data_IF_723313312170
#
_entry.id   IF_723313312170
#
_cell.length_a   1.000
_cell.length_b   1.000
_cell.length_c   1.000
_cell.angle_alpha   90.00
_cell.angle_beta   90.00
_cell.angle_gamma   90.00
#
_symmetry.space_group_name_H-M   'P 1'
#
loop_
_entity.id
_entity.type
_entity.pdbx_description
1 polymer ?
#
# COMPACT_ATOMS: atom_id res chain seq x y z
N UNK A 1 -37.38 28.76 88.09
CA UNK A 1 -37.15 27.76 87.71
C UNK A 1 -37.40 27.36 86.29
N UNK A 2 -35.83 26.96 85.93
CA UNK A 2 -35.80 26.70 84.49
C UNK A 2 -34.98 25.37 84.40
N UNK A 3 -35.65 24.89 84.14
CA UNK A 3 -34.87 23.47 83.62
C UNK A 3 -34.11 23.31 81.81
N UNK A 4 -33.52 23.80 81.60
CA UNK A 4 -32.78 23.49 80.22
C UNK A 4 -32.48 22.02 80.36
N UNK A 5 -32.92 21.18 79.24
CA UNK A 5 -32.59 19.75 78.50
C UNK A 5 -31.59 20.05 77.44
N UNK A 6 -30.32 19.74 77.35
CA UNK A 6 -29.48 19.58 76.68
C UNK A 6 -29.57 18.02 76.06
N UNK A 7 -29.98 17.23 75.44
CA UNK A 7 -29.66 15.62 74.69
C UNK A 7 -30.42 15.42 73.52
N UNK A 8 -29.13 15.74 72.70
CA UNK A 8 -29.13 15.47 71.65
C UNK A 8 -28.18 15.18 70.41
N UNK A 9 -27.04 14.66 70.79
CA UNK A 9 -25.75 13.89 69.88
C UNK A 9 -25.42 12.70 70.29
N UNK A 10 -25.74 11.68 70.26
CA UNK A 10 -25.56 10.48 70.81
C UNK A 10 -25.87 9.45 69.73
N UNK A 11 -26.48 9.92 68.12
CA UNK A 11 -26.26 8.77 67.21
C UNK A 11 -25.48 8.86 65.69
N UNK A 12 -24.36 9.26 65.81
CA UNK A 12 -23.74 9.21 64.79
C UNK A 12 -23.19 8.05 64.32
N UNK A 13 -23.52 7.26 63.79
CA UNK A 13 -23.17 6.19 62.87
C UNK A 13 -21.91 6.26 62.60
N UNK A 14 -21.20 5.58 62.63
CA UNK A 14 -19.75 5.09 62.12
C UNK A 14 -19.70 5.38 60.55
N UNK A 15 -19.13 6.30 59.89
CA UNK A 15 -19.13 6.49 58.60
C UNK A 15 -18.22 5.55 58.03
N UNK A 16 -18.44 4.18 57.63
CA UNK A 16 -17.58 3.16 56.60
C UNK A 16 -16.77 3.79 55.74
N UNK A 17 -15.51 4.29 56.18
CA UNK A 17 -14.89 4.46 54.70
C UNK A 17 -14.31 3.48 53.50
N UNK A 18 -15.52 3.51 52.78
CA UNK A 18 -14.96 2.75 51.56
C UNK A 18 -13.82 3.23 51.33
N UNK A 19 -12.64 2.11 51.44
CA UNK A 19 -11.71 2.03 50.74
C UNK A 19 -11.83 1.58 49.56
N UNK A 20 -12.04 2.31 48.37
CA UNK A 20 -12.18 2.05 47.06
C UNK A 20 -10.35 1.61 46.71
N UNK A 21 -10.15 0.45 46.69
CA UNK A 21 -8.79 -0.15 46.15
C UNK A 21 -8.72 -0.40 44.74
N UNK A 22 -8.50 0.74 43.87
CA UNK A 22 -7.96 0.24 43.03
C UNK A 22 -7.62 -0.88 42.13
N UNK A 23 -8.78 -1.68 41.38
CA UNK A 23 -8.90 -2.61 40.81
C UNK A 23 -7.82 -2.25 39.34
N UNK A 24 -6.39 -2.31 39.59
CA UNK A 24 -5.80 -2.25 38.54
C UNK A 24 -5.79 -3.27 37.03
N UNK A 25 -7.21 -2.99 36.34
CA UNK A 25 -7.60 -4.12 35.18
C UNK A 25 -6.34 -3.48 34.39
N UNK A 26 -5.41 -4.69 34.91
CA UNK A 26 -4.36 -5.07 33.44
C UNK A 26 -4.82 -5.17 32.54
N UNK A 27 -4.91 -4.18 31.65
CA UNK A 27 -5.19 -4.73 29.71
C UNK A 27 -4.36 -5.46 28.96
N UNK A 28 -5.43 -6.50 28.56
CA UNK A 28 -4.92 -7.44 27.87
C UNK A 28 -4.10 -6.99 26.91
N UNK A 29 -2.75 -7.51 26.99
CA UNK A 29 -1.47 -7.60 26.14
C UNK A 29 -1.63 -7.67 24.59
N UNK A 30 -1.86 -6.54 23.62
CA UNK A 30 -2.73 -7.10 22.68
C UNK A 30 -1.14 -7.46 21.80
N UNK A 31 -0.74 -8.64 21.32
CA UNK A 31 0.02 -9.39 20.44
C UNK A 31 0.32 -8.62 19.25
N UNK A 32 1.01 -8.35 18.84
CA UNK A 32 1.17 -7.60 17.48
C UNK A 32 1.29 -8.56 16.78
N UNK A 33 -0.10 -8.46 15.44
CA UNK A 33 0.28 -9.85 14.57
C UNK A 33 1.86 -9.87 13.82
N UNK A 34 2.45 -11.22 13.69
CA UNK A 34 3.59 -11.61 12.88
C UNK A 34 3.60 -11.08 11.73
N UNK A 35 3.81 -10.07 11.60
CA UNK A 35 3.30 -9.78 9.71
C UNK A 35 4.45 -10.21 8.60
N UNK A 36 4.40 -10.73 7.81
CA UNK A 36 5.61 -11.81 7.12
C UNK A 36 5.41 -11.01 6.13
N UNK A 37 7.20 -10.47 5.49
CA UNK A 37 7.08 -9.86 4.57
C UNK A 37 7.29 -11.00 3.31
N UNK A 38 6.34 -10.73 2.07
CA UNK A 38 6.19 -11.26 0.87
C UNK A 38 7.47 -10.75 0.04
N UNK A 39 8.13 -12.13 -0.28
CA UNK A 39 9.44 -11.72 -0.91
C UNK A 39 9.23 -10.98 -2.32
N UNK A 40 9.29 -10.04 -3.15
CA UNK A 40 9.74 -9.55 -4.49
C UNK A 40 9.06 -10.28 -5.33
N UNK A 41 8.77 -10.08 -6.36
CA UNK A 41 8.51 -10.71 -7.97
C UNK A 41 9.92 -10.52 -8.62
N UNK A 42 10.00 -11.25 -9.19
CA UNK A 42 11.45 -10.84 -10.21
C UNK A 42 11.29 -10.24 -10.81
N UNK A 43 12.40 -9.02 -11.37
CA UNK A 43 12.22 -8.25 -12.76
C UNK A 43 11.72 -8.83 -13.81
N UNK A 44 10.37 -8.29 -14.29
CA UNK A 44 10.76 -8.30 -15.82
C UNK A 44 11.46 -8.19 -16.83
N UNK A 45 11.87 -9.23 -17.50
CA UNK A 45 12.88 -9.30 -18.85
C UNK A 45 11.94 -8.66 -19.75
N UNK A 46 12.13 -7.82 -20.20
CA UNK A 46 11.31 -6.94 -21.51
C UNK A 46 12.49 -7.49 -22.92
N UNK A 47 11.43 -7.35 -23.74
CA UNK A 47 12.05 -8.09 -25.12
C UNK A 47 12.34 -6.55 -25.77
N UNK A 48 13.56 -6.38 -26.63
CA UNK A 48 13.55 -4.88 -27.49
C UNK A 48 12.94 -5.68 -28.78
N UNK A 49 11.92 -4.62 -29.40
CA UNK A 49 11.28 -4.32 -30.37
C UNK A 49 11.29 -3.01 -30.96
N UNK A 50 11.37 -3.29 -32.48
CA UNK A 50 11.63 -2.58 -33.69
C UNK A 50 10.63 -2.39 -33.93
N UNK A 51 9.96 -0.92 -34.21
CA UNK A 51 9.22 -0.11 -34.58
C UNK A 51 9.53 0.40 -35.93
N UNK A 52 8.87 0.04 -36.78
CA UNK A 52 9.32 0.96 -38.47
C UNK A 52 8.00 1.53 -38.66
N UNK A 53 7.86 2.82 -38.68
CA UNK A 53 7.36 4.21 -39.90
C UNK A 53 6.98 3.73 -41.13
N UNK A 54 5.86 3.35 -41.50
CA UNK A 54 5.60 2.79 -42.79
C UNK A 54 5.16 4.22 -43.64
N UNK A 55 5.51 4.48 -44.81
CA UNK A 55 5.04 5.40 -45.67
C UNK A 55 4.91 5.04 -47.21
N UNK A 56 4.23 5.77 -47.82
CA UNK A 56 4.20 5.98 -49.19
C UNK A 56 5.68 5.64 -50.14
N UNK A 57 6.38 6.40 -49.24
CA UNK A 57 8.08 6.63 -49.47
C UNK A 57 8.40 5.56 -49.57
N UNK A 58 8.12 4.60 -48.70
CA UNK A 58 9.01 3.35 -47.70
C UNK A 58 8.39 1.80 -47.96
N UNK A 59 7.41 2.09 -48.47
CA UNK A 59 6.65 0.62 -48.27
C UNK A 59 7.08 -0.33 -49.17
N UNK A 60 7.72 -0.12 -50.61
CA UNK A 60 7.91 -1.01 -51.14
C UNK A 60 9.56 -1.98 -50.62
N UNK A 61 10.24 -0.92 -50.02
CA UNK A 61 11.49 -1.14 -49.54
C UNK A 61 11.39 -1.81 -48.16
N UNK A 62 10.44 -1.58 -47.24
CA UNK A 62 9.78 -2.21 -46.21
C UNK A 62 9.25 -3.89 -46.55
N UNK A 63 8.49 -3.99 -47.51
CA UNK A 63 7.98 -5.37 -48.28
C UNK A 63 8.95 -5.97 -48.72
N UNK A 64 9.89 -5.75 -49.45
CA UNK A 64 11.30 -6.39 -50.16
C UNK A 64 12.07 -6.70 -48.68
N UNK A 65 12.52 -5.85 -47.79
CA UNK A 65 13.20 -6.17 -46.40
C UNK A 65 12.41 -7.33 -45.55
N UNK A 66 11.55 -7.46 -45.44
CA UNK A 66 10.32 -8.46 -44.60
C UNK A 66 10.05 -9.31 -45.52
N UNK A 67 10.14 -9.76 -46.46
CA UNK A 67 10.09 -10.93 -47.39
C UNK A 67 11.25 -11.61 -46.99
N UNK A 68 12.50 -10.94 -48.16
CA UNK A 68 13.66 -11.32 -47.46
C UNK A 68 14.04 -11.88 -46.42
N UNK A 69 13.66 -11.48 -45.29
CA UNK A 69 14.28 -12.28 -43.35
C UNK A 69 13.19 -12.71 -43.52
N UNK A 70 11.77 -13.41 -43.63
CA UNK A 70 10.70 -14.07 -42.70
C UNK A 70 10.43 -15.11 -44.48
N UNK A 71 10.66 -14.97 -45.54
CA UNK A 71 9.97 -15.70 -46.30
C UNK A 71 8.89 -15.14 -46.90
N UNK A 72 7.96 -14.46 -46.39
CA UNK A 72 6.99 -14.05 -46.59
C UNK A 72 6.67 -12.56 -46.00
N UNK A 73 5.63 -11.41 -46.61
CA UNK A 73 4.93 -10.00 -46.19
C UNK A 73 4.09 -10.47 -45.31
N UNK A 74 3.99 -10.31 -43.87
CA UNK A 74 3.17 -10.41 -42.80
C UNK A 74 3.14 -9.27 -42.45
N UNK A 75 2.34 -8.24 -41.85
CA UNK A 75 2.76 -7.13 -41.21
C UNK A 75 1.45 -6.93 -40.26
N UNK A 76 1.88 -6.47 -39.05
CA UNK A 76 0.75 -5.92 -37.76
C UNK A 76 0.69 -4.34 -38.00
N UNK A 77 -0.09 -3.73 -38.47
CA UNK A 77 -0.29 -2.47 -38.71
C UNK A 77 -0.79 -1.30 -37.87
N UNK A 78 -0.72 -0.21 -37.05
CA UNK A 78 -1.70 0.38 -36.58
C UNK A 78 -1.34 1.81 -37.32
N UNK A 79 -2.64 2.69 -36.61
CA UNK A 79 -2.83 3.88 -36.84
C UNK A 79 -1.51 4.71 -36.22
N UNK A 80 -1.14 6.06 -36.49
CA UNK A 80 -0.41 6.89 -35.77
C UNK A 80 -0.80 7.43 -34.19
N UNK A 81 -2.31 7.77 -34.54
CA UNK A 81 -3.27 7.57 -33.04
C UNK A 81 -3.43 6.35 -32.43
N UNK A 82 -3.40 5.24 -32.92
CA UNK A 82 -3.19 4.22 -32.51
C UNK A 82 -1.98 4.01 -31.03
N UNK A 83 -0.94 4.20 -32.16
CA UNK A 83 0.27 4.37 -31.50
C UNK A 83 0.73 5.28 -30.53
N UNK A 84 0.19 6.56 -30.69
CA UNK A 84 0.02 7.49 -29.63
C UNK A 84 -0.58 6.90 -28.54
N UNK A 85 -1.84 6.26 -28.40
CA UNK A 85 -2.69 6.09 -27.41
C UNK A 85 -2.08 5.28 -27.02
N UNK A 86 -0.94 3.45 -27.71
CA UNK A 86 -0.57 2.93 -27.12
C UNK A 86 0.62 3.22 -25.98
N UNK A 87 1.00 4.45 -26.80
CA UNK A 87 2.35 4.51 -25.88
C UNK A 87 2.10 5.65 -24.69
N UNK A 88 0.85 6.56 -24.11
CA UNK A 88 0.26 7.01 -23.31
C UNK A 88 0.22 5.94 -22.54
N UNK A 89 -0.77 4.60 -22.68
CA UNK A 89 -1.11 3.62 -21.74
C UNK A 89 0.16 3.18 -21.04
N UNK A 90 1.02 2.72 -21.55
CA UNK A 90 2.72 2.00 -21.69
C UNK A 90 2.74 2.90 -20.64
N UNK A 91 3.11 4.85 -20.48
CA UNK A 91 3.32 5.64 -19.59
C UNK A 91 2.63 5.38 -18.34
N UNK A 92 1.23 5.51 -18.62
CA UNK A 92 0.30 5.35 -17.57
C UNK A 92 0.41 4.13 -16.92
N UNK A 93 0.75 2.51 -17.06
CA UNK A 93 1.25 1.21 -16.69
C UNK A 93 3.03 1.60 -16.25
N UNK A 94 3.76 2.01 -16.42
CA UNK A 94 4.98 2.73 -16.09
C UNK A 94 4.70 3.18 -14.37
N UNK A 95 3.80 4.32 -14.63
CA UNK A 95 3.80 5.32 -13.30
C UNK A 95 3.40 4.20 -12.71
N UNK A 96 2.20 3.69 -12.60
CA UNK A 96 1.24 3.12 -11.75
C UNK A 96 2.01 2.25 -11.25
N UNK A 97 3.16 1.08 -11.71
CA UNK A 97 4.43 0.19 -11.23
C UNK A 97 4.84 0.92 -10.38
N UNK A 98 5.38 1.76 -10.42
CA UNK A 98 6.29 3.22 -9.60
C UNK A 98 5.51 3.38 -8.66
N UNK A 99 4.49 3.53 -8.60
CA UNK A 99 3.94 4.21 -7.27
C UNK A 99 3.76 3.14 -6.56
N UNK A 100 3.17 2.00 -7.17
CA UNK A 100 2.94 0.90 -6.42
C UNK A 100 4.36 0.23 -5.62
N UNK A 101 5.30 0.06 -6.38
CA UNK A 101 7.08 0.09 -5.69
C UNK A 101 6.95 1.03 -4.70
N UNK A 102 6.68 1.98 -4.18
CA UNK A 102 6.75 3.02 -3.10
C UNK A 102 5.96 2.45 -2.17
N UNK A 103 4.67 2.39 -2.48
CA UNK A 103 3.62 1.67 -1.29
C UNK A 103 4.30 0.87 -0.49
N UNK A 104 5.03 -0.41 -1.43
CA UNK A 104 5.39 -1.40 -1.25
C UNK A 104 6.43 -1.20 -0.06
N UNK A 105 7.25 -0.41 -0.55
CA UNK A 105 8.57 0.22 0.47
C UNK A 105 8.44 1.03 1.83
N UNK A 106 7.13 1.77 1.73
CA UNK A 106 6.60 2.36 2.79
C UNK A 106 6.76 1.29 3.85
N UNK A 107 5.46 0.25 3.60
CA UNK A 107 5.38 -1.05 3.95
C UNK A 107 6.04 -1.78 4.68
N UNK A 108 7.20 -2.00 3.94
CA UNK A 108 8.24 -2.77 4.09
C UNK A 108 9.26 -2.07 5.28
N UNK A 109 9.27 -1.06 5.35
CA UNK A 109 10.09 -0.04 6.26
C UNK A 109 9.33 0.19 7.23
N UNK A 110 7.97 0.23 7.38
CA UNK A 110 7.42 0.06 8.83
C UNK A 110 6.71 -1.26 9.45
N UNK A 111 7.47 -2.00 8.83
CA UNK A 111 7.35 -3.52 9.69
C UNK A 111 8.56 -4.30 10.18
N UNK A 112 9.54 -3.41 9.28
CA UNK A 112 11.22 -3.76 9.39
C UNK A 112 11.45 -3.06 10.55
N UNK A 113 10.85 -1.61 11.29
CA UNK A 113 11.38 -0.90 12.32
C UNK A 113 10.95 -2.05 13.65
N UNK A 114 11.76 -2.32 14.33
CA UNK A 114 11.78 -3.05 15.31
C UNK A 114 11.04 -1.73 16.27
N UNK A 115 10.44 -2.40 17.66
CA UNK A 115 9.65 -1.73 18.14
C UNK A 115 10.71 -0.84 18.96
N UNK A 116 11.10 0.35 19.32
CA UNK A 116 12.12 0.70 20.50
C UNK A 116 11.58 0.29 21.34
N UNK A 117 12.49 -0.60 22.08
CA UNK A 117 12.23 -0.84 23.58
C UNK A 117 12.40 0.79 24.47
N UNK A 118 11.22 0.79 24.85
CA UNK A 118 11.22 2.12 25.52
C UNK A 118 11.27 1.63 27.23
#
# INVERSE_FOLDING_TARGET
VLVTLNACSLFRAPEKEVVITPTVVESPKIEAPIIRVVPRPDPIKMKDSDIVVITEANLQEVIDNITTIQGEFVLYAMTAQSFEALALNMEQIKRFIEEQNQVILYYEKAVTKEPKEE
#
